data_IF_858314020342
#
_entry.id   IF_858314020342
#
_cell.length_a   1.000
_cell.length_b   1.000
_cell.length_c   1.000
_cell.angle_alpha   90.00
_cell.angle_beta   90.00
_cell.angle_gamma   90.00
#
_symmetry.space_group_name_H-M   'P 1'
#
loop_
_entity.id
_entity.type
_entity.pdbx_description
1 polymer ?
#
# COMPACT_ATOMS: atom_id res chain seq x y z
N UNK A 1 5.98 -18.36 -23.76
CA UNK A 1 5.92 -16.63 -24.09
C UNK A 1 5.13 -16.55 -22.21
N UNK A 2 5.33 -15.46 -21.70
CA UNK A 2 5.20 -15.12 -20.52
C UNK A 2 3.65 -14.78 -21.12
N UNK A 3 2.34 -15.48 -20.18
CA UNK A 3 1.31 -14.81 -20.34
C UNK A 3 0.71 -13.62 -19.57
N UNK A 4 -0.37 -12.36 -19.64
CA UNK A 4 -0.23 -11.75 -18.93
C UNK A 4 -0.89 -12.27 -17.61
N UNK A 5 -0.86 -11.70 -16.44
CA UNK A 5 -1.22 -11.99 -15.06
C UNK A 5 -3.01 -12.17 -14.92
N UNK A 6 -3.71 -11.07 -15.68
CA UNK A 6 -4.83 -11.30 -16.02
C UNK A 6 -5.81 -12.18 -16.72
N UNK A 7 -5.15 -13.04 -17.58
CA UNK A 7 -4.91 -14.44 -18.42
C UNK A 7 -4.64 -15.15 -17.81
N UNK A 8 -3.45 -14.96 -17.22
CA UNK A 8 -3.34 -16.49 -15.92
C UNK A 8 -4.52 -16.46 -14.91
N UNK A 9 -4.80 -15.66 -14.31
CA UNK A 9 -6.35 -15.64 -12.93
C UNK A 9 -7.38 -16.22 -13.80
N UNK A 10 -7.80 -15.54 -14.87
CA UNK A 10 -9.17 -16.32 -15.94
C UNK A 10 -8.75 -17.85 -16.06
N UNK A 11 -8.05 -18.26 -16.21
CA UNK A 11 -7.24 -19.87 -16.87
C UNK A 11 -7.06 -20.87 -15.55
N UNK A 12 -6.84 -20.35 -14.31
CA UNK A 12 -6.01 -20.70 -13.42
C UNK A 12 -6.78 -21.44 -11.94
N UNK A 13 -6.72 -22.53 -11.84
CA UNK A 13 -7.54 -23.17 -11.03
C UNK A 13 -6.62 -23.52 -9.51
N UNK A 14 -5.26 -23.45 -9.71
CA UNK A 14 -4.00 -23.38 -8.46
C UNK A 14 -3.18 -22.31 -8.97
N UNK A 15 -2.16 -21.37 -8.70
CA UNK A 15 -1.45 -20.00 -8.76
C UNK A 15 -0.08 -20.74 -9.18
N UNK A 16 0.48 -20.16 -10.00
CA UNK A 16 1.73 -20.45 -10.33
C UNK A 16 2.85 -20.27 -9.25
N UNK A 17 3.93 -21.22 -8.97
CA UNK A 17 4.80 -21.49 -8.49
C UNK A 17 5.55 -19.93 -8.34
N UNK A 18 6.08 -19.47 -9.59
CA UNK A 18 6.70 -18.34 -9.99
C UNK A 18 6.07 -16.98 -9.28
N UNK A 19 4.66 -17.49 -8.79
CA UNK A 19 4.13 -16.16 -8.17
C UNK A 19 4.45 -16.19 -6.76
N UNK A 20 4.51 -17.37 -5.86
CA UNK A 20 5.44 -17.93 -4.44
C UNK A 20 6.01 -16.85 -4.17
N UNK A 21 5.96 -15.91 -3.10
CA UNK A 21 6.51 -15.48 -2.57
C UNK A 21 7.64 -16.10 -1.81
N UNK A 22 8.80 -15.97 -1.98
CA UNK A 22 10.24 -16.24 -1.27
C UNK A 22 10.10 -16.17 0.29
N UNK A 23 9.75 -17.34 1.22
CA UNK A 23 10.03 -17.03 2.99
C UNK A 23 11.42 -16.36 3.35
N UNK A 24 11.42 -14.98 2.83
CA UNK A 24 12.40 -14.09 3.61
C UNK A 24 11.96 -13.90 4.62
N UNK A 25 12.85 -13.68 5.65
CA UNK A 25 12.41 -13.41 6.92
C UNK A 25 12.29 -11.65 7.36
N UNK A 26 13.05 -11.05 6.45
CA UNK A 26 13.07 -9.70 6.37
C UNK A 26 11.38 -9.04 6.28
N UNK A 27 10.63 -9.87 5.40
CA UNK A 27 9.19 -9.35 4.88
C UNK A 27 7.94 -10.51 5.67
N UNK A 28 8.94 -11.71 6.78
CA UNK A 28 7.88 -12.68 6.41
C UNK A 28 6.94 -12.56 7.93
N UNK A 29 7.00 -11.11 8.55
CA UNK A 29 6.07 -10.54 9.36
C UNK A 29 4.91 -11.45 8.88
N UNK A 30 4.30 -12.02 9.53
CA UNK A 30 2.77 -13.32 9.91
C UNK A 30 1.78 -12.07 8.76
N UNK A 31 1.16 -12.56 7.73
CA UNK A 31 0.41 -11.44 6.79
C UNK A 31 -1.05 -11.99 7.60
N UNK A 32 -1.08 -12.90 8.19
CA UNK A 32 -2.19 -13.01 9.32
C UNK A 32 -2.36 -12.10 10.49
N UNK A 33 -0.91 -11.40 11.09
CA UNK A 33 -0.69 -10.40 11.87
C UNK A 33 -1.13 -8.69 11.41
N UNK A 34 -1.73 -8.78 10.25
CA UNK A 34 -2.19 -7.58 9.04
C UNK A 34 -3.27 -6.52 10.42
N UNK A 35 -3.52 -7.18 11.85
CA UNK A 35 -4.54 -6.40 12.81
C UNK A 35 -3.95 -6.14 13.38
N UNK A 36 -2.47 -5.64 13.72
CA UNK A 36 -2.02 -4.18 14.36
C UNK A 36 -1.33 -3.12 13.88
N UNK A 37 -1.87 -3.18 12.51
CA UNK A 37 -1.66 -1.75 12.26
C UNK A 37 -2.82 -0.79 12.05
N UNK A 38 -2.95 -0.18 13.35
CA UNK A 38 -3.78 0.58 13.64
C UNK A 38 -3.59 2.11 13.24
N UNK A 39 -2.19 2.33 12.62
CA UNK A 39 -1.90 3.58 12.25
C UNK A 39 -2.46 3.86 10.76
N UNK A 40 -3.08 4.86 10.12
CA UNK A 40 -3.86 4.87 8.84
C UNK A 40 -2.75 5.62 8.40
N UNK A 41 -3.15 5.53 7.24
CA UNK A 41 -2.59 6.11 6.02
C UNK A 41 -2.91 8.07 5.81
N UNK A 42 -2.40 9.25 6.39
CA UNK A 42 -2.97 9.97 6.08
C UNK A 42 -3.37 10.54 4.67
N UNK A 43 -4.91 11.34 5.08
CA UNK A 43 -5.66 11.67 3.62
C UNK A 43 -5.34 12.88 3.68
N UNK A 44 -5.10 13.53 2.48
CA UNK A 44 -5.20 15.10 2.35
C UNK A 44 -6.06 15.84 1.67
N UNK A 45 -6.87 16.58 2.21
CA UNK A 45 -7.68 17.55 1.22
C UNK A 45 -7.53 18.40 0.29
N UNK A 46 -7.15 18.24 -0.81
CA UNK A 46 -6.66 19.11 -1.84
C UNK A 46 -7.52 20.16 -1.89
N UNK A 47 -8.98 19.93 -2.02
CA UNK A 47 -9.38 21.46 -1.88
C UNK A 47 -9.64 22.05 -0.92
N UNK A 48 -9.07 21.67 0.03
CA UNK A 48 -8.56 22.25 1.03
C UNK A 48 -7.28 23.06 1.39
N UNK A 49 -6.35 22.35 0.88
CA UNK A 49 -5.29 22.56 0.34
C UNK A 49 -4.51 23.63 -0.41
N UNK A 50 -5.51 23.90 -1.63
CA UNK A 50 -5.47 24.74 -2.91
C UNK A 50 -6.38 25.68 -2.74
N UNK A 51 -6.79 26.39 -1.13
CA UNK A 51 -7.23 27.23 -0.44
C UNK A 51 -6.23 27.91 0.41
N UNK A 52 -5.08 27.07 0.56
CA UNK A 52 -3.68 27.33 1.47
C UNK A 52 -4.08 27.30 2.74
N UNK A 53 -4.78 26.43 2.79
CA UNK A 53 -5.10 26.11 5.00
C UNK A 53 -3.99 25.83 5.23
N UNK A 54 -3.60 26.61 6.26
CA UNK A 54 -2.44 25.65 6.99
C UNK A 54 -2.42 24.73 7.68
N UNK A 55 -3.30 24.27 7.97
CA UNK A 55 -4.06 22.73 8.80
C UNK A 55 -3.80 21.91 8.43
N UNK A 56 -3.91 21.53 6.53
CA UNK A 56 -3.72 20.71 5.62
C UNK A 56 -2.89 20.48 4.69
N UNK A 57 -1.75 21.87 4.83
CA UNK A 57 -0.40 21.84 4.20
C UNK A 57 0.75 21.10 5.72
N UNK A 58 0.37 21.47 6.55
CA UNK A 58 0.91 20.79 7.95
C UNK A 58 0.50 19.18 7.86
N UNK A 59 -0.20 18.87 7.76
CA UNK A 59 -0.91 17.56 8.19
C UNK A 59 0.19 16.87 6.59
N UNK A 60 -0.07 17.55 5.46
CA UNK A 60 1.05 16.96 3.62
C UNK A 60 2.30 16.75 4.56
N UNK A 61 2.90 17.92 5.23
CA UNK A 61 4.29 17.86 5.73
C UNK A 61 4.22 16.86 6.61
N UNK A 62 3.84 16.21 7.35
CA UNK A 62 3.77 15.51 8.65
C UNK A 62 3.64 14.45 7.46
N UNK A 63 2.47 14.11 6.79
CA UNK A 63 2.49 12.34 6.44
C UNK A 63 3.43 12.27 4.79
N UNK A 64 4.48 12.67 4.59
CA UNK A 64 5.88 13.06 4.13
C UNK A 64 6.60 12.50 4.64
N UNK A 65 6.89 13.06 5.89
CA UNK A 65 7.96 13.00 6.63
C UNK A 65 7.59 11.39 7.71
N UNK A 66 6.58 11.75 8.26
CA UNK A 66 6.61 9.87 8.98
C UNK A 66 6.09 8.58 8.28
N UNK A 67 5.01 9.10 7.39
CA UNK A 67 4.81 7.74 6.15
C UNK A 67 5.42 7.63 4.97
N UNK A 68 5.89 8.95 4.29
CA UNK A 68 6.03 8.90 2.98
C UNK A 68 5.24 8.60 1.73
N UNK A 69 3.94 8.53 2.44
CA UNK A 69 2.71 8.73 1.45
C UNK A 69 1.31 8.92 2.47
N UNK A 70 0.49 8.96 1.28
CA UNK A 70 -0.73 9.68 1.90
C UNK A 70 -1.38 9.42 0.73
N UNK A 71 -2.78 9.78 1.05
CA UNK A 71 -3.93 9.08 -0.02
C UNK A 71 -5.04 10.68 0.11
#
# INVERSE_FOLDING_TARGET
MKNHVQEVSAKCEQLPERYFRKHDEEYGGNLTNAHDVTAEIPVIDFSLLATSSPSELDKLKSAVITWGCFQ
#
